data_IF_305635686132
#
_entry.id   IF_305635686132
#
_cell.length_a   1.000
_cell.length_b   1.000
_cell.length_c   1.000
_cell.angle_alpha   90.00
_cell.angle_beta   90.00
_cell.angle_gamma   90.00
#
_symmetry.space_group_name_H-M   'P 1'
#
loop_
_entity.id
_entity.type
_entity.pdbx_description
1 polymer ?
#
# COMPACT_ATOMS: atom_id res chain seq x y z
N UNK A 1 8.45 7.64 -20.37
CA UNK A 1 7.57 6.26 -20.55
C UNK A 1 6.50 6.48 -20.17
N UNK A 2 5.08 5.94 -20.97
CA UNK A 2 3.92 5.97 -20.99
C UNK A 2 3.48 4.85 -20.11
N UNK A 3 2.26 5.32 -19.39
CA UNK A 3 2.12 5.21 -18.02
C UNK A 3 0.65 4.91 -17.99
N UNK A 4 -0.27 3.46 -18.08
CA UNK A 4 -1.55 3.63 -18.17
C UNK A 4 -1.90 2.37 -16.58
N UNK A 5 -3.37 2.64 -16.16
CA UNK A 5 -4.04 1.77 -15.27
C UNK A 5 -3.76 2.52 -13.80
N UNK A 6 -3.85 1.56 -12.64
CA UNK A 6 -3.69 2.26 -11.24
C UNK A 6 -2.26 3.05 -11.10
N UNK A 7 -0.72 2.07 -11.91
CA UNK A 7 0.62 3.21 -11.76
C UNK A 7 0.43 4.26 -12.43
N UNK A 8 -0.50 4.77 -13.33
CA UNK A 8 -0.69 6.11 -14.30
C UNK A 8 -1.37 7.40 -13.23
N UNK A 9 -2.38 6.66 -12.15
CA UNK A 9 -3.21 7.46 -11.44
C UNK A 9 -4.29 7.73 -11.65
N UNK A 10 -4.93 7.02 -12.57
CA UNK A 10 -6.60 6.57 -12.87
C UNK A 10 -7.58 6.42 -11.98
N UNK A 11 -7.54 5.64 -11.06
CA UNK A 11 -8.22 5.21 -9.89
C UNK A 11 -9.36 6.35 -9.64
N UNK A 12 -10.37 6.20 -9.38
CA UNK A 12 -11.58 7.52 -9.38
C UNK A 12 -11.59 6.80 -7.79
N UNK A 13 -11.33 7.13 -6.62
CA UNK A 13 -10.98 7.13 -5.40
C UNK A 13 -13.07 7.51 -4.64
N UNK A 14 -13.49 8.23 -5.41
CA UNK A 14 -14.49 8.82 -4.89
C UNK A 14 -15.47 7.82 -5.41
N UNK A 15 -15.88 7.16 -6.49
CA UNK A 15 -16.81 6.04 -7.52
C UNK A 15 -16.38 4.79 -6.48
N UNK A 16 -14.84 4.68 -6.07
CA UNK A 16 -14.38 3.15 -5.44
C UNK A 16 -14.31 2.18 -7.10
N UNK A 17 -13.79 2.72 -7.94
CA UNK A 17 -13.76 2.89 -9.42
C UNK A 17 -12.63 2.78 -10.21
N UNK A 18 -12.10 1.72 -10.76
CA UNK A 18 -10.24 1.66 -11.32
C UNK A 18 -10.18 0.75 -12.41
N UNK A 19 -11.35 -0.31 -12.80
CA UNK A 19 -10.82 -1.31 -14.26
C UNK A 19 -11.27 -0.43 -15.12
N UNK A 20 -12.42 -0.41 -15.07
CA UNK A 20 -12.66 0.89 -16.52
C UNK A 20 -12.28 2.25 -16.88
N UNK A 21 -11.57 2.59 -15.74
CA UNK A 21 -10.15 3.95 -16.02
C UNK A 21 -8.77 3.32 -16.18
N UNK A 22 -8.60 2.28 -15.95
CA UNK A 22 -7.69 1.92 -16.39
C UNK A 22 -7.43 0.97 -17.74
N UNK A 23 -8.36 0.41 -17.64
CA UNK A 23 -8.71 0.17 -19.16
C UNK A 23 -8.79 1.46 -20.53
N UNK A 24 -9.83 2.05 -20.01
CA UNK A 24 -9.66 3.28 -20.91
C UNK A 24 -8.57 3.78 -21.09
N UNK A 25 -7.31 3.95 -20.04
CA UNK A 25 -5.77 4.45 -20.31
C UNK A 25 -5.49 3.73 -21.46
N UNK A 26 -5.47 1.84 -20.77
CA UNK A 26 -5.02 1.09 -22.18
C UNK A 26 -5.54 1.27 -23.55
N UNK A 27 -6.85 1.94 -24.02
CA UNK A 27 -7.34 2.00 -25.13
C UNK A 27 -6.79 2.88 -25.86
N UNK A 28 -6.35 4.28 -25.09
CA UNK A 28 -5.92 5.39 -25.45
C UNK A 28 -4.33 5.30 -25.88
N UNK A 29 -4.00 4.76 -25.18
CA UNK A 29 -1.85 4.60 -25.44
C UNK A 29 -2.66 3.53 -26.88
N UNK A 30 -3.22 2.39 -26.61
CA UNK A 30 -3.00 1.65 -28.02
C UNK A 30 -3.19 2.34 -29.15
N UNK A 31 -4.65 3.35 -28.87
CA UNK A 31 -5.04 4.19 -30.10
C UNK A 31 -4.00 5.50 -30.49
N UNK A 32 -3.17 5.69 -29.51
CA UNK A 32 -1.47 6.91 -29.72
C UNK A 32 -0.93 5.83 -30.60
N UNK A 33 -0.34 4.51 -30.19
CA UNK A 33 0.84 3.82 -30.55
C UNK A 33 0.17 3.33 -32.05
N UNK A 34 -0.91 3.16 -32.68
CA UNK A 34 -1.24 2.54 -33.97
C UNK A 34 -1.55 4.21 -34.87
N UNK A 35 -1.23 5.64 -34.56
CA UNK A 35 -1.64 6.97 -34.90
C UNK A 35 -0.27 6.71 -35.25
N UNK A 36 0.92 6.42 -34.56
CA UNK A 36 2.35 6.98 -34.27
C UNK A 36 2.86 5.33 -36.00
N UNK A 37 2.36 4.38 -35.65
CA UNK A 37 3.17 3.43 -36.37
C UNK A 37 2.72 4.18 -37.83
N UNK A 38 1.38 4.49 -38.12
CA UNK A 38 0.47 4.67 -39.04
C UNK A 38 0.97 5.93 -39.93
N UNK A 39 1.96 6.57 -39.19
CA UNK A 39 2.59 8.63 -39.92
C UNK A 39 3.82 8.01 -39.75
N UNK A 40 4.84 6.50 -39.42
CA UNK A 40 5.78 6.26 -39.26
C UNK A 40 6.83 7.49 -38.84
N UNK A 41 6.18 7.72 -37.44
CA UNK A 41 6.75 8.85 -36.44
C UNK A 41 7.61 7.81 -35.81
N UNK A 42 8.36 7.97 -35.20
CA UNK A 42 9.47 7.07 -33.55
C UNK A 42 8.51 7.59 -32.57
N UNK A 43 8.92 6.56 -30.98
CA UNK A 43 8.05 6.49 -30.50
C UNK A 43 9.07 7.71 -29.06
N UNK A 44 9.53 8.78 -29.64
CA UNK A 44 9.85 9.75 -28.89
C UNK A 44 9.04 10.00 -27.59
N UNK A 45 9.18 10.85 -26.86
CA UNK A 45 8.47 11.07 -25.62
C UNK A 45 7.58 12.09 -25.94
N UNK A 46 8.01 13.51 -27.08
CA UNK A 46 7.14 14.18 -27.41
C UNK A 46 6.18 13.62 -28.38
N UNK A 47 6.08 12.67 -29.27
CA UNK A 47 5.50 11.93 -29.98
C UNK A 47 4.06 11.43 -29.00
N UNK A 48 4.99 10.65 -28.02
CA UNK A 48 4.29 9.49 -26.78
C UNK A 48 2.86 10.66 -26.15
N UNK A 49 3.63 12.07 -25.61
CA UNK A 49 3.08 13.05 -25.17
C UNK A 49 1.61 13.65 -25.61
N UNK A 50 1.82 13.58 -27.16
CA UNK A 50 0.67 14.07 -27.92
C UNK A 50 0.13 13.18 -28.10
N UNK A 51 0.54 12.05 -28.11
CA UNK A 51 -0.38 10.53 -29.12
C UNK A 51 -0.76 9.91 -28.03
N UNK A 52 -0.59 10.06 -26.84
CA UNK A 52 -1.31 9.37 -25.94
C UNK A 52 -1.93 10.64 -24.80
N UNK A 53 -0.43 11.41 -24.09
CA UNK A 53 -0.68 12.46 -22.82
C UNK A 53 -2.14 13.02 -23.25
N UNK A 54 -2.01 14.04 -24.14
CA UNK A 54 -3.10 15.02 -24.22
C UNK A 54 -4.25 14.29 -24.70
N UNK A 55 -4.23 13.43 -25.19
CA UNK A 55 -5.50 12.10 -25.09
C UNK A 55 -6.35 11.80 -23.60
N UNK A 56 -5.15 11.44 -22.96
CA UNK A 56 -5.51 11.16 -21.64
C UNK A 56 -6.10 12.20 -20.69
N UNK A 57 -5.29 13.06 -21.25
CA UNK A 57 -5.82 14.61 -20.36
C UNK A 57 -7.48 15.18 -20.97
N UNK A 58 -7.58 14.97 -22.06
CA UNK A 58 -8.76 15.73 -22.87
C UNK A 58 -9.87 14.13 -22.28
N UNK A 59 -9.44 13.18 -21.94
CA UNK A 59 -10.74 12.11 -21.83
C UNK A 59 -11.17 12.01 -20.45
N UNK A 60 -12.59 11.16 -20.29
CA UNK A 60 -13.32 11.47 -19.22
C UNK A 60 -12.74 10.76 -17.97
N UNK A 61 -11.93 10.26 -17.96
CA UNK A 61 -10.97 10.00 -16.89
C UNK A 61 -10.43 10.52 -16.11
N UNK A 62 -9.85 12.08 -17.27
CA UNK A 62 -9.13 12.85 -16.52
C UNK A 62 -10.02 13.87 -15.49
N UNK A 63 -11.71 14.13 -16.36
CA UNK A 63 -12.37 15.37 -15.77
C UNK A 63 -12.91 14.91 -14.23
N UNK A 64 -13.11 12.75 -14.10
CA UNK A 64 -13.27 12.29 -12.91
C UNK A 64 -12.20 12.46 -12.14
N UNK A 65 -11.28 11.99 -12.46
CA UNK A 65 -9.59 12.18 -11.46
C UNK A 65 -9.92 13.88 -10.87
N UNK A 66 -10.00 14.57 -11.70
CA UNK A 66 -10.02 15.97 -11.12
C UNK A 66 -10.65 16.12 -10.13
N UNK A 67 -12.43 15.66 -10.25
CA UNK A 67 -13.56 15.62 -9.47
C UNK A 67 -12.94 14.93 -8.36
N UNK A 68 -12.27 13.77 -8.32
CA UNK A 68 -11.82 13.32 -7.23
C UNK A 68 -11.21 13.69 -6.34
N UNK A 69 -10.28 14.39 -6.63
CA UNK A 69 -8.31 15.04 -6.33
C UNK A 69 -8.36 15.08 -4.60
N UNK A 70 -9.45 15.55 -4.31
CA UNK A 70 -9.34 15.71 -3.00
C UNK A 70 -10.41 15.30 -2.33
N UNK A 71 -10.95 13.71 -2.74
CA UNK A 71 -12.15 13.00 -1.59
C UNK A 71 -11.56 12.67 -0.56
N UNK A 72 -10.48 12.36 -0.56
CA UNK A 72 -9.85 11.43 0.28
C UNK A 72 -9.06 12.63 1.93
N UNK A 73 -8.56 13.62 1.25
CA UNK A 73 -8.05 14.85 2.42
C UNK A 73 -8.84 14.80 3.40
N UNK A 74 -10.19 15.11 3.84
CA UNK A 74 -10.74 15.23 4.97
C UNK A 74 -10.13 14.36 5.92
N UNK A 75 -10.04 12.71 5.93
CA UNK A 75 -9.52 11.75 6.33
C UNK A 75 -8.46 11.83 7.24
N UNK A 76 -7.33 12.93 7.04
CA UNK A 76 -6.41 13.05 7.70
C UNK A 76 -6.65 13.88 8.54
N UNK A 77 -7.91 14.50 8.87
CA UNK A 77 -8.30 14.86 10.19
C UNK A 77 -9.09 14.41 11.15
N UNK A 78 -9.27 12.85 10.52
CA UNK A 78 -10.43 11.84 11.35
C UNK A 78 -11.81 11.51 10.37
N UNK A 79 -11.87 10.11 11.10
CA UNK A 79 -12.90 9.66 10.29
C UNK A 79 -14.55 10.39 9.54
N UNK A 80 -15.14 11.30 10.84
CA UNK A 80 -16.45 12.19 10.95
C UNK A 80 -15.71 13.38 9.61
N UNK A 81 -14.70 14.38 9.79
CA UNK A 81 -14.51 15.10 9.22
C UNK A 81 -13.90 14.29 7.41
N UNK A 82 -13.49 13.16 7.48
CA UNK A 82 -13.24 12.60 6.26
C UNK A 82 -14.53 12.18 5.47
N UNK A 83 -15.73 11.60 5.87
CA UNK A 83 -16.62 11.51 5.36
C UNK A 83 -17.67 12.44 5.03
N UNK A 84 -17.53 13.58 5.51
CA UNK A 84 -17.96 15.05 5.01
C UNK A 84 -17.43 15.66 3.89
N UNK A 85 -15.83 15.54 4.40
CA UNK A 85 -15.14 16.22 2.96
C UNK A 85 -15.14 15.37 1.37
N UNK A 86 -15.33 13.65 1.92
CA UNK A 86 -15.76 13.14 0.98
C UNK A 86 -17.06 13.12 0.04
N UNK A 87 -17.90 13.07 0.87
CA UNK A 87 -19.55 13.84 0.27
C UNK A 87 -19.52 14.91 -0.09
N UNK A 88 -19.38 16.21 0.44
CA UNK A 88 -18.42 17.38 -0.12
C UNK A 88 -18.45 17.48 -1.54
N UNK A 89 -16.75 16.87 -1.43
CA UNK A 89 -16.37 16.64 -2.89
C UNK A 89 -17.31 16.00 -4.11
N UNK A 90 -17.76 14.71 -3.82
CA UNK A 90 -18.69 14.27 -4.47
C UNK A 90 -20.05 15.08 -5.09
N UNK A 91 -20.52 15.38 -4.07
CA UNK A 91 -21.59 16.54 -4.44
C UNK A 91 -21.70 17.80 -5.03
N UNK A 92 -20.19 18.57 -5.09
CA UNK A 92 -19.97 19.68 -6.08
C UNK A 92 -18.85 19.13 -6.96
N UNK A 93 -19.00 17.78 -7.66
CA UNK A 93 -18.09 17.59 -8.60
C UNK A 93 -15.94 18.12 -8.35
N UNK A 94 -15.73 17.93 -6.68
CA UNK A 94 -14.65 18.70 -6.67
C UNK A 94 -14.33 19.84 -6.47
N UNK A 95 -15.07 20.72 -6.34
CA UNK A 95 -15.35 22.07 -6.48
C UNK A 95 -15.14 22.56 -4.94
N UNK A 96 -15.88 21.83 -4.03
CA UNK A 96 -15.73 22.25 -2.20
C UNK A 96 -14.96 20.83 -1.66
N UNK A 97 -14.13 20.92 -1.29
CA UNK A 97 -13.87 19.49 -0.56
C UNK A 97 -12.85 20.15 1.53
N UNK A 98 -12.86 19.21 1.92
CA UNK A 98 -12.14 19.61 3.59
C UNK A 98 -10.71 19.25 3.52
N UNK A 99 -9.61 20.37 2.72
CA UNK A 99 -8.79 20.72 2.96
C UNK A 99 -7.59 19.70 3.93
N UNK A 100 -6.71 19.01 3.80
CA UNK A 100 -6.00 18.90 4.57
C UNK A 100 -4.58 18.14 4.08
N UNK A 101 -3.04 18.37 4.29
CA UNK A 101 -2.11 17.57 4.09
C UNK A 101 -1.91 16.34 3.83
N UNK A 102 -2.01 15.45 3.01
CA UNK A 102 -1.39 14.18 2.80
C UNK A 102 -0.06 14.13 2.77
N UNK A 103 0.56 13.64 3.90
CA UNK A 103 2.17 14.10 4.44
C UNK A 103 2.72 12.34 3.62
N UNK A 104 4.13 12.14 4.15
CA UNK A 104 4.28 10.48 3.50
C UNK A 104 4.82 9.83 5.13
N UNK A 105 4.53 8.30 4.82
CA UNK A 105 3.73 7.28 6.10
C UNK A 105 4.53 7.97 7.53
N UNK A 106 6.31 8.50 7.54
CA UNK A 106 6.74 8.77 8.54
C UNK A 106 6.80 9.82 9.14
N UNK A 107 6.03 11.16 8.35
CA UNK A 107 5.49 12.63 8.55
C UNK A 107 3.87 12.19 9.65
N UNK A 108 3.25 11.04 9.72
CA UNK A 108 1.98 11.15 9.52
C UNK A 108 0.99 10.29 10.34
N UNK A 109 2.24 9.02 10.73
CA UNK A 109 2.01 7.86 11.51
C UNK A 109 2.51 8.51 13.22
N UNK A 110 1.18 8.09 14.15
CA UNK A 110 1.71 8.50 15.46
C UNK A 110 2.19 7.66 16.09
N UNK A 111 3.39 7.90 17.14
CA UNK A 111 3.75 6.61 17.65
C UNK A 111 3.21 5.62 18.91
N UNK A 112 3.36 4.49 18.66
CA UNK A 112 2.06 3.75 19.40
C UNK A 112 1.75 4.32 20.82
N UNK A 113 2.93 5.01 21.51
CA UNK A 113 2.68 5.06 22.63
C UNK A 113 1.55 6.16 22.83
N UNK A 114 1.79 7.66 21.79
CA UNK A 114 0.79 8.15 21.97
C UNK A 114 -0.66 7.70 21.76
N UNK A 115 -1.19 7.05 20.41
CA UNK A 115 -2.06 5.83 20.58
C UNK A 115 -2.83 4.98 21.94
N UNK A 116 -1.64 4.29 22.87
CA UNK A 116 -2.21 3.65 23.54
C UNK A 116 -2.30 4.91 24.93
N UNK A 117 -1.79 6.32 25.09
CA UNK A 117 -2.06 6.91 26.25
C UNK A 117 -3.20 6.86 26.98
N UNK A 118 -3.02 6.53 28.32
CA UNK A 118 -3.97 6.04 29.29
C UNK A 118 -4.61 5.21 29.00
N UNK A 119 -4.62 4.19 28.03
CA UNK A 119 -4.91 2.80 28.58
C UNK A 119 -3.86 1.97 28.16
N UNK A 120 -2.23 2.02 28.16
CA UNK A 120 -1.35 1.70 28.36
C UNK A 120 -0.24 2.39 28.89
N UNK A 121 0.37 1.88 29.82
CA UNK A 121 1.37 2.94 30.55
C UNK A 121 2.83 2.22 29.51
N UNK A 122 3.59 3.50 29.85
CA UNK A 122 4.58 3.03 28.75
C UNK A 122 5.70 2.34 28.92
N UNK A 123 6.13 1.94 30.07
CA UNK A 123 6.98 0.86 30.77
C UNK A 123 6.29 -0.20 30.40
N UNK A 124 5.21 -0.55 30.73
CA UNK A 124 4.46 -1.96 30.11
C UNK A 124 4.40 -1.99 28.63
N UNK A 125 4.29 -1.02 27.79
CA UNK A 125 4.72 -0.76 26.39
C UNK A 125 5.96 -1.56 25.51
N UNK A 126 6.81 -0.61 26.70
CA UNK A 126 8.26 -0.90 26.04
C UNK A 126 8.39 -2.23 26.70
N UNK A 127 8.50 -2.97 27.39
CA UNK A 127 8.02 -4.61 27.97
C UNK A 127 7.86 -5.31 26.80
N UNK A 128 6.57 -4.95 26.90
CA UNK A 128 5.93 -6.01 25.63
C UNK A 128 6.85 -5.88 24.26
N UNK A 129 6.82 -4.66 23.91
CA UNK A 129 8.19 -4.26 23.02
C UNK A 129 9.54 -4.62 22.94
N UNK A 130 10.20 -5.33 23.56
CA UNK A 130 11.38 -6.05 23.90
C UNK A 130 10.93 -7.39 23.94
N UNK A 131 10.09 -8.01 24.78
CA UNK A 131 9.54 -9.44 24.88
C UNK A 131 9.56 -9.67 22.91
N UNK A 132 8.40 -9.30 22.43
CA UNK A 132 8.42 -9.06 21.11
C UNK A 132 9.47 -9.28 20.25
N UNK A 133 10.01 -8.28 20.56
CA UNK A 133 11.66 -8.34 19.71
C UNK A 133 12.42 -9.70 19.66
N UNK A 134 12.41 -9.84 20.89
CA UNK A 134 13.33 -11.66 21.37
C UNK A 134 12.57 -12.83 21.22
N UNK A 135 11.38 -12.62 20.63
CA UNK A 135 10.51 -13.65 20.28
C UNK A 135 10.48 -14.07 19.14
N UNK A 136 10.63 -12.77 18.40
CA UNK A 136 10.55 -12.09 16.89
C UNK A 136 8.90 -12.52 16.51
N UNK A 137 8.27 -12.01 17.21
CA UNK A 137 6.79 -11.83 17.00
C UNK A 137 6.68 -10.06 17.03
N UNK A 138 5.33 -10.10 16.66
CA UNK A 138 4.63 -8.60 15.93
C UNK A 138 3.87 -8.12 16.91
N UNK A 139 4.06 -7.03 17.57
CA UNK A 139 2.96 -6.42 18.91
C UNK A 139 1.87 -6.24 18.81
N UNK A 140 1.21 -6.11 17.68
CA UNK A 140 -0.02 -5.75 17.31
C UNK A 140 -1.08 -6.44 18.72
N UNK A 141 -1.26 -7.90 18.47
CA UNK A 141 -1.83 -8.68 19.32
C UNK A 141 -2.12 -8.51 20.71
N UNK A 142 -0.34 -8.36 21.27
CA UNK A 142 -0.17 -8.10 22.25
C UNK A 142 -1.18 -6.72 23.06
N UNK A 143 -0.77 -5.96 22.03
CA UNK A 143 -1.26 -4.78 22.55
C UNK A 143 -2.78 -4.47 22.54
N UNK A 144 -3.44 -5.22 21.53
CA UNK A 144 -4.94 -5.30 21.34
C UNK A 144 -5.35 -5.44 22.54
N UNK A 145 -4.87 -7.14 23.03
CA UNK A 145 -5.11 -7.65 23.97
C UNK A 145 -5.30 -6.70 25.19
N UNK A 146 -4.22 -6.35 25.44
CA UNK A 146 -3.92 -5.55 26.42
C UNK A 146 -5.01 -4.18 26.40
N UNK A 147 -5.54 -3.90 25.53
CA UNK A 147 -6.36 -2.55 25.14
C UNK A 147 -8.12 -3.26 25.16
N UNK A 148 -8.32 -4.34 25.85
CA UNK A 148 -9.28 -5.27 26.25
C UNK A 148 -10.16 -5.34 25.07
N UNK A 149 -9.27 -5.66 23.97
CA UNK A 149 -10.28 -5.96 22.47
C UNK A 149 -10.89 -7.64 22.71
N UNK A 150 -11.97 -7.82 22.15
CA UNK A 150 -12.52 -9.44 22.13
C UNK A 150 -11.81 -9.88 21.49
N UNK A 151 -11.81 -11.38 22.28
CA UNK A 151 -11.18 -12.64 21.53
C UNK A 151 -12.37 -13.23 20.43
N UNK A 152 -11.52 -13.03 19.32
CA UNK A 152 -12.21 -13.56 18.37
C UNK A 152 -12.10 -14.80 18.14
N UNK A 153 -13.19 -15.48 18.38
CA UNK A 153 -12.91 -17.19 18.12
C UNK A 153 -13.19 -17.53 16.65
N UNK A 154 -12.47 -18.27 15.74
CA UNK A 154 -12.55 -18.77 14.81
C UNK A 154 -13.49 -20.03 14.25
N UNK A 155 -14.83 -19.89 14.17
CA UNK A 155 -15.98 -20.58 13.81
C UNK A 155 -15.83 -21.52 12.51
N UNK A 156 -14.28 -21.64 11.77
CA UNK A 156 -13.91 -22.21 10.38
C UNK A 156 -14.97 -22.08 9.63
N UNK A 157 -16.04 -21.24 9.49
CA UNK A 157 -16.69 -21.10 8.09
C UNK A 157 -16.42 -19.47 7.66
N UNK A 158 -17.57 -18.31 8.64
CA UNK A 158 -16.83 -16.90 8.42
C UNK A 158 -15.93 -16.25 9.05
N UNK A 159 -15.17 -16.82 10.25
CA UNK A 159 -14.05 -16.26 10.43
C UNK A 159 -12.75 -17.51 10.88
N UNK A 160 -12.02 -17.05 10.17
CA UNK A 160 -10.94 -18.49 9.52
C UNK A 160 -10.01 -17.92 10.53
N UNK A 161 -8.87 -18.67 10.92
CA UNK A 161 -7.39 -17.90 11.31
C UNK A 161 -6.75 -17.61 10.13
N UNK A 162 -6.11 -17.13 10.47
CA UNK A 162 -5.26 -15.97 8.95
C UNK A 162 -4.00 -17.27 8.50
N UNK A 163 -3.81 -18.21 8.59
CA UNK A 163 -3.09 -19.20 8.06
C UNK A 163 -4.06 -20.30 6.88
N UNK A 164 -5.53 -20.49 7.64
CA UNK A 164 -6.17 -20.93 7.16
C UNK A 164 -7.02 -20.12 5.74
N UNK A 165 -6.82 -18.59 6.33
CA UNK A 165 -7.27 -17.43 4.83
C UNK A 165 -5.93 -17.61 3.82
N UNK A 166 -4.92 -17.89 4.01
CA UNK A 166 -3.91 -18.02 2.95
C UNK A 166 -4.33 -19.35 2.38
N UNK A 167 -4.25 -20.21 3.14
CA UNK A 167 -5.02 -21.66 2.38
C UNK A 167 -5.95 -21.99 1.51
N UNK A 168 -6.81 -21.21 1.91
CA UNK A 168 -8.24 -21.13 1.22
C UNK A 168 -8.00 -20.15 0.23
N UNK A 169 -7.13 -18.75 -0.02
CA UNK A 169 -6.83 -17.88 -0.83
C UNK A 169 -6.20 -18.27 -2.09
N UNK A 170 -5.27 -19.68 -2.19
CA UNK A 170 -4.80 -20.54 -3.05
C UNK A 170 -3.30 -19.85 -2.84
N UNK A 171 -2.05 -20.97 -3.27
CA UNK A 171 -0.91 -20.80 -2.88
C UNK A 171 -0.09 -19.50 -3.92
N UNK A 172 1.21 -18.70 -3.29
CA UNK A 172 1.68 -17.76 -3.88
C UNK A 172 3.06 -19.03 -4.10
N UNK A 173 3.41 -18.76 -5.35
CA UNK A 173 4.66 -19.55 -5.73
C UNK A 173 5.82 -18.33 -6.46
N UNK A 174 7.21 -18.42 -6.11
CA UNK A 174 7.89 -17.64 -6.62
C UNK A 174 8.93 -18.25 -7.39
N UNK A 175 9.22 -17.99 -8.72
CA UNK A 175 9.96 -19.40 -9.31
C UNK A 175 11.56 -18.83 -8.97
N UNK A 176 12.04 -20.33 -8.89
CA UNK A 176 12.98 -20.62 -7.86
C UNK A 176 14.37 -19.84 -9.58
N UNK A 177 15.61 -19.43 -8.92
CA UNK A 177 16.29 -18.90 -9.56
C UNK A 177 16.64 -17.23 -10.02
N UNK A 178 15.38 -16.64 -8.91
CA UNK A 178 15.18 -15.12 -9.33
C UNK A 178 15.44 -14.25 -7.86
N UNK A 179 15.99 -13.49 -7.77
CA UNK A 179 15.98 -12.82 -6.62
C UNK A 179 14.88 -11.99 -5.97
N UNK A 180 14.46 -11.78 -4.80
CA UNK A 180 13.39 -11.56 -3.78
C UNK A 180 12.76 -9.92 -3.97
N UNK A 181 11.85 -9.78 -4.84
CA UNK A 181 11.17 -8.86 -5.06
C UNK A 181 10.95 -7.26 -4.39
N UNK A 182 10.71 -7.98 -3.04
CA UNK A 182 10.91 -7.36 -1.55
C UNK A 182 12.37 -6.98 -1.13
N UNK A 183 12.97 -5.76 -0.94
CA UNK A 183 14.08 -5.57 -0.34
C UNK A 183 14.11 -4.25 0.54
N UNK A 184 14.33 -4.97 1.84
CA UNK A 184 14.54 -3.31 2.81
C UNK A 184 16.34 -2.80 2.78
N UNK A 185 16.38 -1.85 1.64
CA UNK A 185 17.33 -0.79 1.33
C UNK A 185 18.12 -0.75 2.06
N UNK A 186 18.47 -0.26 3.64
CA UNK A 186 19.28 0.06 4.23
C UNK A 186 18.60 -0.25 5.64
N UNK A 187 19.47 -1.72 5.91
CA UNK A 187 19.41 -2.86 7.10
C UNK A 187 19.54 -1.85 8.75
N UNK A 188 20.30 -0.55 8.52
CA UNK A 188 20.69 -0.62 9.90
C UNK A 188 19.19 0.26 9.96
N UNK A 189 18.66 0.76 9.56
CA UNK A 189 17.29 1.82 10.03
C UNK A 189 16.22 0.75 10.30
N UNK A 190 16.13 -0.30 9.64
CA UNK A 190 15.71 -1.86 9.92
C UNK A 190 15.55 -2.12 11.51
N UNK A 191 16.72 -2.03 11.98
CA UNK A 191 17.39 -2.72 12.96
C UNK A 191 17.21 -2.29 14.30
N UNK A 192 16.46 -0.34 13.97
CA UNK A 192 15.99 0.29 14.88
C UNK A 192 15.00 0.64 14.76
N UNK A 193 14.14 0.35 13.79
CA UNK A 193 12.46 0.31 13.97
C UNK A 193 11.90 -0.89 14.26
N UNK A 194 11.23 -0.05 15.61
CA UNK A 194 9.64 -0.83 16.12
C UNK A 194 8.65 0.01 16.57
N UNK A 195 7.57 -0.51 16.33
CA UNK A 195 7.06 -1.80 15.68
C UNK A 195 7.80 -2.18 14.39
N UNK A 196 8.37 -3.19 13.69
CA UNK A 196 8.42 -2.93 12.43
C UNK A 196 6.75 -3.14 11.70
N UNK A 197 6.17 -1.97 10.87
CA UNK A 197 5.13 -2.00 10.71
C UNK A 197 4.78 -2.95 9.46
N UNK A 198 5.85 -3.21 9.14
CA UNK A 198 5.77 -3.92 7.53
C UNK A 198 5.49 -5.19 7.52
N UNK A 199 5.45 -5.76 8.77
CA UNK A 199 5.40 -7.39 9.52
C UNK A 199 4.14 -7.10 10.03
N UNK A 200 3.65 -6.27 10.99
CA UNK A 200 2.40 -6.02 11.58
C UNK A 200 1.16 -5.73 10.24
N UNK A 201 1.34 -5.14 9.31
CA UNK A 201 0.39 -5.08 8.03
C UNK A 201 0.67 -6.05 7.15
N UNK A 202 1.41 -7.43 7.37
CA UNK A 202 1.81 -8.06 6.36
C UNK A 202 0.44 -9.19 6.15
N UNK A 203 -0.60 -9.08 5.32
CA UNK A 203 -1.77 -9.84 5.38
C UNK A 203 -1.20 -11.31 4.76
N UNK A 204 -0.19 -11.57 3.91
CA UNK A 204 0.32 -12.61 3.72
C UNK A 204 1.15 -13.60 4.95
N UNK A 205 1.57 -12.51 5.56
CA UNK A 205 2.41 -13.09 6.47
C UNK A 205 3.97 -13.56 5.90
N UNK A 206 4.25 -13.12 4.83
CA UNK A 206 5.23 -12.90 3.74
C UNK A 206 6.84 -12.10 4.79
N UNK A 207 6.70 -11.33 5.68
CA UNK A 207 7.29 -10.36 6.49
C UNK A 207 7.16 -10.77 8.13
N UNK A 208 8.27 -11.22 8.44
CA UNK A 208 7.92 -11.31 9.84
C UNK A 208 9.16 -10.54 10.48
N UNK A 209 8.77 -10.47 11.56
CA UNK A 209 9.82 -9.80 12.60
C UNK A 209 11.49 -10.32 12.55
N UNK A 210 12.45 -9.83 12.32
CA UNK A 210 13.74 -10.21 12.35
C UNK A 210 14.20 -10.84 13.67
N UNK A 211 14.96 -11.93 14.17
CA UNK A 211 15.10 -12.42 15.39
C UNK A 211 16.23 -11.28 16.63
N UNK A 212 15.29 -11.07 17.31
CA UNK A 212 16.76 -10.00 18.19
C UNK A 212 15.96 -8.78 17.39
N UNK A 213 15.36 -8.22 17.13
CA UNK A 213 14.69 -6.87 16.26
C UNK A 213 16.36 -6.76 15.04
N UNK A 214 16.45 -7.95 14.82
CA UNK A 214 17.33 -7.53 13.23
C UNK A 214 16.19 -7.38 12.38
N UNK A 215 16.82 -7.31 10.88
CA UNK A 215 16.39 -7.03 9.57
C UNK A 215 14.69 -7.51 9.54
N UNK A 216 13.91 -7.39 9.36
CA UNK A 216 12.56 -8.02 9.00
C UNK A 216 13.19 -9.40 8.45
N UNK A 217 12.71 -10.68 7.91
CA UNK A 217 12.41 -11.70 7.60
C UNK A 217 11.61 -11.43 6.45
N UNK A 218 11.90 -12.50 4.68
CA UNK A 218 10.94 -12.62 4.10
C UNK A 218 10.79 -13.45 3.17
N UNK A 219 9.62 -13.75 3.61
CA UNK A 219 8.85 -15.57 2.36
C UNK A 219 8.56 -14.81 1.27
N UNK A 220 9.25 -15.41 0.19
CA UNK A 220 8.39 -14.93 -1.13
C UNK A 220 7.51 -15.65 -1.84
N UNK A 221 7.21 -16.83 -0.98
CA UNK A 221 5.84 -17.86 -1.53
C UNK A 221 5.01 -17.49 -0.40
N UNK A 222 5.27 -16.40 0.24
CA UNK A 222 3.93 -15.89 0.79
C UNK A 222 3.21 -14.33 0.42
N UNK A 223 3.94 -13.71 -0.42
CA UNK A 223 3.92 -12.48 -0.61
C UNK A 223 2.74 -12.35 -1.56
N UNK A 224 1.37 -11.66 -1.68
CA UNK A 224 0.53 -11.32 -2.59
C UNK A 224 0.66 -10.35 -3.41
N UNK A 225 2.18 -9.62 -3.66
CA UNK A 225 2.31 -8.73 -3.89
C UNK A 225 1.32 -7.17 -3.80
N UNK A 226 0.66 -6.87 -2.72
CA UNK A 226 -0.19 -5.86 -2.53
C UNK A 226 0.26 -4.41 -2.43
N UNK A 227 1.79 -4.63 -2.11
CA UNK A 227 2.54 -3.12 -2.05
C UNK A 227 2.05 -2.61 -0.44
N UNK A 228 1.34 -3.00 0.58
CA UNK A 228 1.00 -2.42 1.67
C UNK A 228 2.21 -1.84 2.96
N UNK A 229 3.21 -2.95 2.13
CA UNK A 229 4.88 -2.49 3.19
C UNK A 229 5.15 -1.45 2.48
N UNK A 230 4.84 -1.22 1.32
CA UNK A 230 6.15 -0.05 0.72
C UNK A 230 5.51 1.10 0.97
N UNK A 231 4.36 1.31 0.66
CA UNK A 231 3.16 2.51 0.85
C UNK A 231 3.17 2.66 2.55
N UNK A 232 3.56 1.82 3.78
CA UNK A 232 3.42 1.84 5.05
C UNK A 232 4.77 1.74 5.80
N UNK A 233 5.65 1.88 5.23
CA UNK A 233 7.71 1.93 5.46
C UNK A 233 7.52 3.58 5.82
N UNK A 234 7.05 3.17 7.59
CA UNK A 234 8.08 5.13 8.11
C UNK A 234 9.33 5.31 8.57
N UNK A 235 10.22 4.15 7.80
CA UNK A 235 11.50 4.74 7.34
C UNK A 235 11.90 5.17 6.36
N UNK A 236 11.72 6.66 6.02
CA UNK A 236 11.99 7.52 4.89
C UNK A 236 13.45 6.90 4.35
N UNK A 237 13.97 6.96 2.81
CA UNK A 237 15.22 6.96 2.36
C UNK A 237 15.67 7.90 2.22
N UNK A 238 16.74 8.86 2.72
CA UNK A 238 17.97 9.43 2.45
C UNK A 238 18.12 9.75 1.33
N UNK A 239 18.10 9.08 0.16
CA UNK A 239 18.55 9.25 -0.97
C UNK A 239 17.47 9.69 -1.98
N UNK A 240 15.88 9.17 -1.35
CA UNK A 240 14.91 9.37 -2.18
C UNK A 240 13.76 10.07 -1.02
N UNK A 241 13.74 11.30 -0.86
CA UNK A 241 12.69 10.80 0.77
C UNK A 241 11.10 10.55 0.19
N UNK A 242 10.71 10.57 -1.43
CA UNK A 242 9.42 10.53 -1.45
C UNK A 242 9.38 8.54 -1.21
N UNK A 243 10.24 8.39 -0.84
CA UNK A 243 10.57 6.20 -0.72
C UNK A 243 10.32 5.97 0.94
N UNK A 244 9.68 5.12 1.08
CA UNK A 244 10.51 4.31 2.40
C UNK A 244 11.47 3.09 2.08
N UNK A 245 12.42 2.69 3.55
CA UNK A 245 12.94 1.64 3.21
C UNK A 245 12.54 0.02 2.51
N UNK A 246 11.51 -0.10 2.62
CA UNK A 246 10.83 -1.10 1.96
C UNK A 246 10.61 -0.61 0.23
N UNK A 247 11.52 -1.85 -0.56
CA UNK A 247 11.11 -1.69 -2.12
C UNK A 247 10.98 -2.68 -2.47
N UNK A 248 10.19 -2.23 -3.63
CA UNK A 248 9.90 -3.48 -4.65
C UNK A 248 10.62 -3.38 -6.03
N UNK A 249 11.37 -4.60 -6.57
CA UNK A 249 12.34 -5.01 -6.97
C UNK A 249 12.03 -5.48 -7.96
N UNK A 250 12.85 -5.57 -9.73
CA UNK A 250 12.59 -6.49 -10.65
C UNK A 250 13.31 -8.32 -9.78
N UNK A 251 12.36 -9.15 -9.32
CA UNK A 251 12.01 -10.41 -9.13
C UNK A 251 10.80 -11.18 -8.99
N UNK A 252 11.04 -12.45 -8.41
CA UNK A 252 10.16 -13.55 -8.13
C UNK A 252 9.20 -13.31 -7.08
N UNK A 253 7.86 -13.76 -7.36
CA UNK A 253 6.83 -13.57 -6.26
C UNK A 253 5.13 -13.56 -7.03
N UNK A 254 4.39 -13.20 -5.88
CA UNK A 254 2.78 -13.23 -6.28
C UNK A 254 2.25 -14.15 -7.26
N UNK A 255 2.82 -14.95 -8.13
CA UNK A 255 1.90 -15.71 -9.09
C UNK A 255 1.05 -16.89 -8.13
N UNK A 256 -0.03 -16.08 -7.98
CA UNK A 256 -1.31 -16.88 -7.36
C UNK A 256 -1.83 -18.21 -8.36
N UNK A 257 -1.72 -19.62 -7.92
CA UNK A 257 -1.74 -20.79 -8.46
C UNK A 257 -2.98 -20.91 -7.52
N UNK A 258 -4.65 -21.41 -8.64
CA UNK A 258 -5.25 -22.47 -7.68
C UNK A 258 -5.25 -23.61 -7.32
N UNK A 259 -3.97 -24.23 -7.84
CA UNK A 259 -3.45 -25.50 -7.64
C UNK A 259 -2.77 -25.44 -6.39
N UNK A 260 -3.12 -26.21 -5.09
CA UNK A 260 -2.54 -26.48 -4.09
C UNK A 260 -1.84 -27.99 -4.27
#
# INVERSE_FOLDING_TARGET
>A
CARIGEGSGSTNVLAGAGVDEAWTTGVLLAKGVIELLKNHKPFTWENLERAYGDRRRASWVEKECRAATHARDGFQRGFVPGLLGMGLTGMTGGMLNVHAKIGRPWEMLKPLKELCMGRIKEDELEKMGAEARVNGNTLHDAVMDKMGWPKIVPDGQLIVSHQDALLMGGKVQAAGGFADHVAFVDPQRCRDCHPQLCAEICSGQAITPGENGGVPNFDREKCVHCGACVWNCTQGRAADPECGNVDFRAGSGGLHSAEN
#
